data_IF_741048660210
#
_entry.id   IF_741048660210
#
_cell.length_a   1.000
_cell.length_b   1.000
_cell.length_c   1.000
_cell.angle_alpha   90.00
_cell.angle_beta   90.00
_cell.angle_gamma   90.00
#
_symmetry.space_group_name_H-M   'P 1'
#
loop_
_entity.id
_entity.type
_entity.pdbx_description
1 polymer ?
#
# COMPACT_ATOMS: atom_id res chain seq x y z
N UNK A 1 35.13 7.57 32.41
CA UNK A 1 34.09 6.95 30.92
C UNK A 1 33.67 5.44 31.46
N UNK A 2 32.37 5.54 31.39
CA UNK A 2 32.08 4.39 32.40
C UNK A 2 32.09 2.82 31.00
N UNK A 3 32.53 1.70 31.82
CA UNK A 3 32.96 0.53 30.40
C UNK A 3 31.53 0.12 29.91
N UNK A 4 30.33 0.42 30.28
CA UNK A 4 29.09 0.22 29.97
C UNK A 4 29.08 0.72 28.09
N UNK A 5 29.48 2.31 28.52
CA UNK A 5 29.02 3.16 27.47
C UNK A 5 30.60 2.86 25.89
N UNK A 6 31.40 2.32 26.40
CA UNK A 6 32.64 1.53 25.73
C UNK A 6 32.11 0.41 24.92
N UNK A 7 31.41 -0.47 25.54
CA UNK A 7 30.81 -1.76 24.55
C UNK A 7 29.80 -1.43 24.26
N UNK A 8 28.90 -0.33 24.98
CA UNK A 8 27.77 0.02 23.39
C UNK A 8 28.33 0.63 22.57
N UNK A 9 29.47 1.40 22.24
CA UNK A 9 29.66 1.81 21.16
C UNK A 9 30.68 0.82 20.35
N UNK A 10 31.13 0.37 20.83
CA UNK A 10 31.91 -1.26 20.03
C UNK A 10 31.01 -2.20 19.78
N UNK A 11 29.74 -2.35 20.05
CA UNK A 11 28.63 -3.14 19.67
C UNK A 11 28.19 -2.63 18.22
N UNK A 12 28.05 -0.96 18.44
CA UNK A 12 27.46 0.06 17.33
C UNK A 12 27.90 -0.15 16.27
N UNK A 13 29.31 0.06 16.44
CA UNK A 13 30.40 -0.26 15.44
C UNK A 13 30.84 -1.64 14.52
N UNK A 14 30.77 -2.46 15.55
CA UNK A 14 31.05 -3.72 14.97
C UNK A 14 30.30 -4.20 14.10
N UNK A 15 28.38 -3.66 14.38
CA UNK A 15 27.24 -3.97 13.53
C UNK A 15 26.97 -3.21 12.63
N UNK A 16 27.65 -2.16 12.43
CA UNK A 16 27.82 -1.13 11.42
C UNK A 16 27.59 -1.79 9.96
N UNK A 17 28.82 -2.38 9.58
CA UNK A 17 29.51 -3.23 8.47
C UNK A 17 28.30 -4.04 7.99
N UNK A 18 27.46 -4.65 9.10
CA UNK A 18 26.01 -5.87 8.68
C UNK A 18 24.55 -5.38 7.64
N UNK A 19 24.65 -4.15 8.43
CA UNK A 19 23.60 -3.44 8.02
C UNK A 19 23.41 -2.79 6.39
N UNK A 20 23.93 -3.57 5.45
CA UNK A 20 23.77 -3.27 4.44
C UNK A 20 23.46 -4.98 3.70
N UNK A 21 22.32 -5.08 4.37
CA UNK A 21 21.64 -6.77 3.69
C UNK A 21 20.82 -6.48 2.50
N UNK A 22 21.59 -6.52 0.94
CA UNK A 22 20.63 -6.09 -0.05
C UNK A 22 19.28 -7.07 0.19
N UNK A 23 18.50 -6.64 -1.13
CA UNK A 23 17.40 -7.13 -0.91
C UNK A 23 17.26 -8.70 -1.65
N UNK A 24 16.37 -8.97 -1.21
CA UNK A 24 16.31 -10.71 -1.53
C UNK A 24 15.74 -11.20 -2.39
N UNK A 25 16.35 -11.55 -3.69
CA UNK A 25 15.90 -11.82 -4.79
C UNK A 25 16.17 -12.95 -5.12
N UNK A 26 14.45 -14.13 -5.49
CA UNK A 26 14.97 -14.95 -6.10
C UNK A 26 14.28 -14.83 -7.33
N UNK A 27 15.10 -15.09 -9.23
CA UNK A 27 14.51 -14.93 -10.45
C UNK A 27 14.35 -16.33 -10.92
N UNK A 28 13.23 -16.36 -11.39
CA UNK A 28 12.92 -17.87 -12.17
C UNK A 28 12.75 -17.39 -13.74
N UNK A 29 13.85 -17.66 -14.34
CA UNK A 29 14.61 -17.19 -15.89
C UNK A 29 13.95 -18.38 -16.42
N UNK A 30 13.33 -18.03 -17.90
CA UNK A 30 12.64 -19.14 -18.84
C UNK A 30 13.48 -18.42 -19.81
N UNK A 31 14.75 -18.03 -20.57
CA UNK A 31 15.30 -17.60 -21.66
C UNK A 31 16.63 -18.34 -21.21
N UNK A 32 16.53 -18.95 -22.25
CA UNK A 32 18.10 -19.69 -22.63
C UNK A 32 18.18 -20.90 -22.43
N UNK A 33 16.97 -21.64 -21.41
CA UNK A 33 16.90 -22.72 -20.89
C UNK A 33 16.73 -24.09 -22.05
N UNK A 34 17.52 -24.61 -21.67
CA UNK A 34 17.32 -26.28 -22.43
C UNK A 34 16.00 -27.12 -22.19
N UNK A 35 15.50 -27.11 -20.83
CA UNK A 35 14.26 -27.98 -20.58
C UNK A 35 13.49 -27.26 -19.28
N UNK A 36 12.28 -27.01 -19.14
CA UNK A 36 11.17 -26.86 -18.84
C UNK A 36 11.50 -27.39 -17.14
N UNK A 37 11.93 -27.40 -15.98
CA UNK A 37 11.97 -28.12 -15.62
C UNK A 37 11.01 -27.64 -14.06
N UNK A 38 10.33 -28.27 -13.39
CA UNK A 38 9.46 -28.04 -12.47
C UNK A 38 8.31 -26.88 -12.36
N UNK A 39 7.29 -26.83 -14.00
CA UNK A 39 6.61 -26.54 -14.31
C UNK A 39 5.37 -27.27 -14.77
N UNK A 40 4.27 -27.19 -14.34
CA UNK A 40 2.99 -28.15 -14.76
C UNK A 40 1.91 -27.12 -15.74
N UNK A 41 1.88 -27.91 -17.29
CA UNK A 41 1.19 -27.27 -18.30
C UNK A 41 -0.67 -27.79 -18.00
N UNK A 42 -1.65 -27.18 -18.07
CA UNK A 42 -2.44 -28.07 -18.28
C UNK A 42 -3.65 -27.25 -19.08
N UNK A 43 -4.23 -27.38 -19.80
CA UNK A 43 -5.03 -26.95 -21.03
C UNK A 43 -4.83 -26.01 -22.01
N UNK A 44 -2.85 -25.61 -21.97
CA UNK A 44 -2.35 -25.05 -23.00
C UNK A 44 -2.54 -25.68 -24.20
N UNK A 45 -2.53 -24.57 -25.39
CA UNK A 45 -2.43 -24.76 -27.03
C UNK A 45 -1.47 -25.33 -27.12
N UNK A 46 -0.56 -24.41 -27.20
CA UNK A 46 1.25 -25.01 -27.11
C UNK A 46 1.67 -24.05 -26.02
N UNK A 47 2.32 -25.12 -25.80
CA UNK A 47 3.81 -24.49 -25.10
C UNK A 47 5.26 -24.74 -25.50
N UNK A 48 5.93 -23.92 -25.68
CA UNK A 48 6.97 -23.68 -26.51
C UNK A 48 8.22 -23.42 -25.60
N UNK A 49 9.48 -23.74 -25.67
CA UNK A 49 10.51 -22.86 -24.67
C UNK A 49 11.52 -22.81 -26.26
N UNK A 50 11.67 -20.94 -25.98
CA UNK A 50 12.11 -20.33 -26.83
C UNK A 50 13.55 -19.73 -26.36
N UNK A 51 14.52 -19.53 -27.39
CA UNK A 51 15.45 -18.54 -26.48
C UNK A 51 15.52 -17.10 -25.69
N UNK A 52 13.79 -16.68 -26.49
CA UNK A 52 13.70 -15.67 -25.22
C UNK A 52 12.82 -15.77 -24.41
N UNK A 53 12.43 -16.95 -24.13
CA UNK A 53 11.53 -17.36 -23.18
C UNK A 53 10.23 -18.48 -23.08
N UNK A 54 9.23 -18.76 -22.67
CA UNK A 54 8.59 -19.71 -22.64
C UNK A 54 7.21 -19.09 -23.44
N UNK A 55 6.61 -19.32 -24.73
CA UNK A 55 5.93 -19.05 -25.86
C UNK A 55 4.95 -19.77 -25.05
N UNK A 56 3.38 -19.49 -24.94
CA UNK A 56 2.42 -20.30 -24.56
C UNK A 56 1.55 -19.38 -25.60
N UNK A 57 0.28 -20.54 -26.31
CA UNK A 57 -1.09 -19.84 -26.80
C UNK A 57 -1.93 -20.17 -26.05
N UNK A 58 -3.33 -20.17 -26.13
CA UNK A 58 -4.10 -21.02 -25.43
C UNK A 58 -5.50 -20.71 -26.51
N UNK A 59 -6.07 -21.54 -26.44
CA UNK A 59 -7.46 -21.42 -27.33
C UNK A 59 -8.73 -21.58 -26.17
N UNK A 60 -8.34 -22.19 -24.60
CA UNK A 60 -9.11 -22.36 -24.23
C UNK A 60 -8.23 -21.88 -22.52
N UNK A 61 -8.92 -21.10 -21.67
CA UNK A 61 -8.57 -21.53 -20.54
C UNK A 61 -7.82 -22.84 -19.92
N UNK A 62 -6.00 -21.79 -19.58
CA UNK A 62 -5.11 -22.88 -19.19
C UNK A 62 -4.67 -22.79 -18.20
N UNK A 63 -3.51 -23.55 -17.68
CA UNK A 63 -2.80 -23.00 -16.33
C UNK A 63 -1.15 -23.28 -16.72
N UNK A 64 -0.57 -22.54 -15.96
CA UNK A 64 0.83 -22.67 -15.73
C UNK A 64 1.33 -22.17 -14.56
N UNK A 65 1.85 -23.45 -13.64
CA UNK A 65 2.34 -23.20 -12.36
C UNK A 65 3.60 -24.08 -12.26
N UNK A 66 4.11 -23.38 -11.72
CA UNK A 66 5.73 -24.20 -10.76
C UNK A 66 5.53 -24.77 -9.14
N UNK A 67 6.39 -25.46 -9.18
CA UNK A 67 6.42 -25.53 -7.88
C UNK A 67 7.60 -25.27 -7.07
N UNK A 68 6.86 -24.45 -6.36
CA UNK A 68 7.82 -22.96 -5.24
C UNK A 68 8.77 -23.65 -4.35
N UNK A 69 10.17 -23.20 -4.29
CA UNK A 69 10.92 -23.51 -3.72
C UNK A 69 11.61 -22.06 -2.99
N UNK A 70 10.66 -21.23 -2.91
CA UNK A 70 11.42 -19.70 -2.82
C UNK A 70 11.54 -19.30 -0.59
N UNK A 71 12.80 -19.13 -0.58
CA UNK A 71 13.50 -19.86 0.84
C UNK A 71 13.60 -18.21 1.55
N UNK A 72 12.43 -16.97 1.55
CA UNK A 72 12.47 -15.78 1.98
C UNK A 72 10.96 -15.40 1.54
N UNK A 73 11.13 -14.21 2.19
CA UNK A 73 9.83 -13.16 2.56
C UNK A 73 9.67 -12.93 1.04
N UNK A 74 8.49 -12.86 0.32
CA UNK A 74 8.52 -12.05 -1.02
C UNK A 74 7.08 -11.33 -0.85
N UNK A 75 7.34 -9.92 -0.99
CA UNK A 75 6.36 -8.71 -1.00
C UNK A 75 5.90 -8.07 -2.34
N UNK A 76 6.90 -8.38 -3.54
CA UNK A 76 6.86 -8.03 -4.91
C UNK A 76 6.98 -9.22 -5.68
N UNK A 77 6.07 -9.27 -7.16
CA UNK A 77 6.33 -10.62 -7.72
C UNK A 77 6.47 -9.68 -9.35
N UNK A 78 7.75 -9.71 -10.10
CA UNK A 78 7.70 -9.35 -11.35
C UNK A 78 7.77 -10.11 -12.12
N UNK A 79 6.53 -10.04 -13.23
CA UNK A 79 7.12 -11.10 -14.44
C UNK A 79 7.52 -10.03 -15.66
N UNK A 80 8.32 -10.26 -16.06
CA UNK A 80 8.26 -10.07 -17.52
C UNK A 80 8.23 -10.68 -18.17
N UNK A 81 7.07 -10.69 -19.25
CA UNK A 81 6.41 -10.73 -20.38
C UNK A 81 6.14 -10.09 -21.53
N UNK A 82 6.29 -10.88 -23.03
CA UNK A 82 5.73 -10.08 -23.81
C UNK A 82 4.00 -10.82 -24.67
N UNK A 83 3.30 -9.97 -25.25
CA UNK A 83 1.37 -10.22 -25.46
C UNK A 83 1.04 -9.48 -26.42
N UNK A 84 1.09 -10.20 -27.81
CA UNK A 84 0.70 -9.64 -28.74
C UNK A 84 -0.64 -9.23 -28.67
N UNK A 85 -1.58 -9.87 -28.60
CA UNK A 85 -3.00 -9.77 -28.38
C UNK A 85 -3.23 -9.56 -26.90
N UNK A 86 -2.14 -9.27 -25.65
CA UNK A 86 -2.94 -8.75 -24.57
C UNK A 86 -4.16 -9.79 -24.02
N UNK A 87 -4.39 -9.44 -23.02
CA UNK A 87 -5.04 -10.51 -22.29
C UNK A 87 -5.56 -10.52 -20.59
N UNK A 88 -6.57 -11.20 -20.19
CA UNK A 88 -6.79 -11.18 -18.18
C UNK A 88 -6.68 -12.34 -18.22
N UNK A 89 -5.56 -12.99 -17.49
CA UNK A 89 -5.31 -13.60 -16.06
C UNK A 89 -5.30 -13.63 -15.07
N UNK A 90 -5.54 -14.48 -14.19
CA UNK A 90 -5.22 -15.05 -13.05
C UNK A 90 -3.92 -15.35 -12.70
N UNK A 91 -3.21 -14.37 -11.26
CA UNK A 91 -2.36 -15.57 -11.21
C UNK A 91 -2.94 -15.98 -9.00
N UNK A 92 -2.18 -17.24 -9.77
CA UNK A 92 -2.84 -18.05 -8.15
C UNK A 92 -1.46 -18.61 -7.67
N UNK A 93 -1.86 -19.12 -6.42
CA UNK A 93 -0.88 -19.93 -5.26
C UNK A 93 -1.91 -20.36 -4.21
N UNK A 94 -0.75 -21.17 -3.98
CA UNK A 94 -1.23 -22.25 -2.63
C UNK A 94 -0.24 -22.02 -1.54
N UNK A 95 -1.51 -22.07 -0.36
CA UNK A 95 -0.50 -20.98 0.61
C UNK A 95 -0.34 -22.77 1.28
N UNK A 96 0.69 -23.07 2.13
CA UNK A 96 1.18 -24.92 2.96
C UNK A 96 0.02 -24.83 3.81
N UNK A 97 -0.71 -26.57 3.61
CA UNK A 97 -1.54 -26.95 4.33
C UNK A 97 -3.04 -26.83 3.70
N UNK A 98 -3.20 -26.08 2.15
CA UNK A 98 -4.42 -26.19 1.81
C UNK A 98 -4.49 -27.60 1.04
N UNK A 99 -5.98 -27.69 0.13
CA UNK A 99 -6.43 -28.91 0.18
C UNK A 99 -5.70 -29.33 -1.66
N UNK A 100 -5.57 -30.25 -2.43
CA UNK A 100 -4.55 -30.20 -3.59
C UNK A 100 -5.86 -28.73 -5.03
N UNK A 101 -6.76 -29.11 -4.94
CA UNK A 101 -8.15 -28.13 -5.66
C UNK A 101 -7.97 -26.39 -4.83
N UNK A 102 -7.71 -26.34 -3.69
CA UNK A 102 -7.73 -24.91 -3.64
C UNK A 102 -6.77 -24.00 -3.22
N UNK A 103 -7.04 -23.15 -4.10
CA UNK A 103 -5.78 -21.73 -4.47
C UNK A 103 -6.42 -20.61 -4.16
N UNK A 104 -5.48 -19.82 -3.84
CA UNK A 104 -6.04 -18.28 -3.38
C UNK A 104 -5.24 -17.48 -5.41
N UNK A 105 -5.79 -16.21 -5.68
CA UNK A 105 -6.08 -15.69 -6.68
C UNK A 105 -6.36 -14.13 -6.82
N UNK A 106 -5.58 -13.78 -7.64
CA UNK A 106 -5.51 -11.87 -8.32
C UNK A 106 -5.89 -12.08 -9.37
N UNK A 107 -6.93 -11.63 -9.82
CA UNK A 107 -6.44 -10.95 -10.99
C UNK A 107 -5.68 -9.82 -11.99
N UNK A 108 -5.08 -10.47 -13.43
CA UNK A 108 -3.84 -10.19 -13.46
C UNK A 108 -4.49 -9.52 -15.37
N UNK A 109 -4.21 -8.38 -15.38
CA UNK A 109 -4.37 -8.24 -17.12
C UNK A 109 -2.75 -7.59 -17.83
N UNK A 110 -2.68 -8.61 -18.99
CA UNK A 110 -1.98 -8.21 -19.66
C UNK A 110 -2.02 -7.48 -20.76
N UNK A 111 -0.97 -6.25 -21.59
CA UNK A 111 -1.24 -5.34 -22.02
C UNK A 111 -0.78 -5.90 -23.15
N UNK A 112 -1.61 -5.61 -24.35
CA UNK A 112 -1.23 -6.13 -25.72
C UNK A 112 0.50 -5.22 -26.04
N UNK A 113 0.96 -6.06 -26.89
CA UNK A 113 2.53 -5.10 -27.10
C UNK A 113 3.80 -6.19 -27.71
N UNK A 114 4.50 -5.98 -28.76
CA UNK A 114 5.47 -7.23 -29.03
C UNK A 114 6.56 -6.85 -28.96
N UNK A 115 6.86 -6.01 -27.49
CA UNK A 115 8.22 -5.39 -26.70
C UNK A 115 8.16 -5.95 -25.19
N UNK A 116 9.10 -6.84 -24.53
CA UNK A 116 9.35 -6.97 -23.04
C UNK A 116 8.60 -5.60 -22.42
N UNK A 117 7.36 -5.97 -21.05
CA UNK A 117 6.66 -5.44 -20.38
C UNK A 117 7.00 -6.75 -19.11
N UNK A 118 6.48 -5.69 -18.15
CA UNK A 118 6.28 -6.04 -16.89
C UNK A 118 5.29 -5.81 -16.46
N UNK A 119 4.65 -6.64 -15.86
CA UNK A 119 3.87 -6.95 -14.86
C UNK A 119 4.02 -6.92 -13.32
N UNK A 120 3.88 -5.81 -12.13
CA UNK A 120 4.75 -6.08 -10.82
C UNK A 120 3.03 -5.92 -9.85
N UNK A 121 2.74 -7.12 -8.85
CA UNK A 121 2.21 -7.13 -8.09
C UNK A 121 2.21 -7.20 -6.89
N UNK A 122 2.06 -6.07 -6.15
CA UNK A 122 2.34 -5.99 -4.39
C UNK A 122 1.56 -7.47 -3.75
N UNK A 123 2.29 -8.33 -3.77
CA UNK A 123 1.73 -9.22 -2.70
C UNK A 123 1.84 -8.69 -1.28
N UNK A 124 2.60 -8.10 -0.63
CA UNK A 124 2.85 -7.23 0.89
C UNK A 124 1.28 -6.88 1.33
N UNK A 125 0.08 -6.54 0.35
CA UNK A 125 -1.44 -5.76 0.64
C UNK A 125 -2.15 -7.26 0.35
N UNK A 126 -2.01 -8.45 0.39
CA UNK A 126 -2.52 -9.42 0.03
C UNK A 126 -2.34 -10.34 1.30
N UNK A 127 -3.76 -10.24 2.06
CA UNK A 127 -3.74 -10.90 3.30
C UNK A 127 -3.76 -12.45 3.11
N UNK A 128 -4.01 -13.28 2.45
CA UNK A 128 -4.08 -14.75 1.92
C UNK A 128 -2.59 -15.00 1.01
N UNK A 129 -1.64 -13.62 1.09
CA UNK A 129 -0.39 -13.87 0.59
C UNK A 129 0.52 -14.76 1.78
N UNK A 130 1.34 -16.02 1.13
CA UNK A 130 1.98 -16.61 1.67
C UNK A 130 3.16 -16.74 0.79
N UNK A 131 4.81 -16.61 1.16
CA UNK A 131 6.07 -16.27 0.29
C UNK A 131 6.83 -18.12 0.29
N UNK A 132 5.98 -18.75 0.95
CA UNK A 132 5.84 -20.66 1.42
C UNK A 132 5.27 -21.09 0.60
N UNK A 133 4.25 -20.15 -0.55
CA UNK A 133 3.76 -21.39 -1.02
C UNK A 133 4.12 -22.53 -2.01
N UNK A 134 3.41 -23.47 -2.46
CA UNK A 134 4.04 -24.69 -2.52
C UNK A 134 3.87 -24.92 -4.15
N UNK A 135 2.41 -24.09 -4.18
CA UNK A 135 2.94 -23.96 -6.25
C UNK A 135 2.18 -22.39 -6.59
N UNK A 136 2.91 -22.08 -7.35
CA UNK A 136 2.36 -20.45 -7.92
C UNK A 136 2.40 -20.29 -9.40
N UNK A 137 1.90 -19.46 -10.01
CA UNK A 137 1.54 -19.34 -11.52
C UNK A 137 0.72 -18.62 -11.91
N UNK A 138 0.01 -18.66 -13.15
CA UNK A 138 -0.70 -17.87 -13.69
C UNK A 138 -2.11 -19.20 -14.39
N UNK A 139 -3.23 -18.37 -14.34
CA UNK A 139 -4.34 -19.52 -15.18
C UNK A 139 -4.25 -18.04 -16.50
N UNK A 140 -4.16 -18.13 -17.59
CA UNK A 140 -4.48 -17.55 -18.61
C UNK A 140 -5.51 -17.97 -19.34
N UNK A 141 -6.34 -16.79 -19.52
CA UNK A 141 -7.82 -16.96 -20.43
C UNK A 141 -7.64 -17.42 -21.68
N UNK A 142 -8.49 -17.75 -22.62
CA UNK A 142 -8.79 -18.52 -24.33
C UNK A 142 -8.28 -17.03 -25.14
N UNK A 143 -7.93 -16.93 -25.84
CA UNK A 143 -6.86 -16.37 -27.18
C UNK A 143 -6.23 -15.49 -26.55
N UNK A 144 -5.31 -15.98 -25.95
CA UNK A 144 -3.77 -15.13 -25.76
C UNK A 144 -2.80 -16.17 -26.05
N UNK A 145 -1.96 -15.08 -26.77
CA UNK A 145 -0.46 -15.31 -26.72
C UNK A 145 0.60 -14.96 -26.26
N UNK A 146 1.25 -15.47 -25.05
CA UNK A 146 1.74 -14.78 -23.85
C UNK A 146 3.39 -16.01 -24.02
N UNK A 147 4.18 -14.88 -23.86
CA UNK A 147 5.92 -15.24 -24.10
C UNK A 147 6.40 -14.91 -22.49
N UNK A 148 6.85 -16.18 -21.49
CA UNK A 148 6.58 -15.80 -20.43
C UNK A 148 8.18 -15.77 -20.42
N UNK A 149 9.03 -14.50 -20.18
CA UNK A 149 10.53 -14.55 -20.00
C UNK A 149 11.28 -14.86 -18.57
N UNK A 150 10.51 -14.37 -17.55
CA UNK A 150 11.15 -14.15 -16.06
C UNK A 150 10.33 -13.99 -14.98
N UNK A 151 10.21 -14.46 -13.90
CA UNK A 151 9.17 -14.25 -12.53
C UNK A 151 10.57 -13.98 -11.77
N UNK A 152 10.49 -12.71 -11.27
CA UNK A 152 11.37 -12.09 -9.91
C UNK A 152 10.60 -12.40 -8.60
N UNK A 153 11.00 -12.96 -7.74
CA UNK A 153 10.09 -12.84 -6.67
C UNK A 153 11.45 -12.11 -5.81
N UNK A 154 10.83 -10.68 -5.27
CA UNK A 154 11.80 -9.97 -4.21
C UNK A 154 10.69 -9.43 -3.23
N UNK A 155 11.82 -9.60 -1.87
CA UNK A 155 11.31 -8.98 -0.74
C UNK A 155 12.42 -7.89 0.18
N UNK A 156 11.29 -7.62 1.41
CA UNK A 156 12.71 -7.47 2.23
C UNK A 156 13.96 -7.83 2.92
N UNK A 157 14.74 -7.47 2.99
CA UNK A 157 15.86 -7.74 3.58
C UNK A 157 15.35 -7.77 5.44
N UNK A 158 15.72 -8.75 6.48
CA UNK A 158 15.44 -8.54 7.60
C UNK A 158 15.67 -6.83 8.22
N UNK A 159 16.80 -6.50 7.72
CA UNK A 159 17.29 -5.75 8.22
C UNK A 159 16.42 -3.87 7.46
N UNK A 160 16.08 -4.24 6.34
CA UNK A 160 14.91 -3.10 5.69
C UNK A 160 13.92 -3.29 6.36
N UNK A 161 13.09 -4.35 6.60
CA UNK A 161 12.20 -4.56 7.30
C UNK A 161 12.37 -3.93 8.48
N UNK A 162 13.22 -3.76 9.65
CA UNK A 162 13.54 -2.93 11.11
C UNK A 162 13.60 -1.59 10.76
N UNK A 163 14.47 -1.41 9.78
CA UNK A 163 14.63 0.21 9.53
C UNK A 163 13.65 0.71 9.01
N UNK A 164 12.59 0.21 7.99
CA UNK A 164 11.29 0.76 7.63
C UNK A 164 10.21 0.69 8.57
N UNK A 165 10.75 -0.46 9.44
CA UNK A 165 9.58 -0.52 10.95
C UNK A 165 10.02 0.75 11.63
N UNK A 166 11.23 1.51 12.00
CA UNK A 166 11.34 2.33 12.68
C UNK A 166 11.08 3.79 12.49
N UNK A 167 11.40 3.51 10.72
CA UNK A 167 11.46 4.91 10.52
C UNK A 167 9.87 5.50 10.37
N UNK A 168 9.22 4.28 9.97
CA UNK A 168 7.34 4.27 9.70
C UNK A 168 7.06 4.92 11.74
N UNK A 169 7.60 4.47 12.67
CA UNK A 169 7.30 4.62 13.60
C UNK A 169 6.98 6.25 13.77
N UNK A 170 8.45 7.02 13.36
CA UNK A 170 8.85 8.41 13.33
C UNK A 170 7.92 9.14 12.39
N UNK A 171 7.26 8.72 11.44
CA UNK A 171 6.82 9.18 10.19
C UNK A 171 5.32 9.44 11.02
N UNK A 172 4.92 11.24 10.94
CA UNK A 172 3.64 11.08 11.24
C UNK A 172 2.80 11.01 10.06
N UNK A 173 1.90 10.43 10.82
CA UNK A 173 0.30 10.48 10.10
C UNK A 173 -0.15 11.48 8.99
N UNK A 174 -0.33 11.87 7.51
CA UNK A 174 -1.14 12.96 7.02
C UNK A 174 -2.53 13.43 7.81
N UNK A 175 -2.51 14.25 8.72
CA UNK A 175 -3.63 14.40 9.11
C UNK A 175 -5.21 14.41 8.04
N UNK A 176 -5.89 13.43 8.08
CA UNK A 176 -7.07 12.84 7.11
C UNK A 176 -8.07 12.80 8.41
N UNK A 177 -9.88 12.84 7.84
CA UNK A 177 -10.70 12.21 9.11
C UNK A 177 -10.27 11.04 9.22
N UNK A 178 -9.67 9.82 8.72
CA UNK A 178 -9.46 8.87 9.87
C UNK A 178 -8.96 8.79 10.85
N UNK A 179 -7.83 9.73 10.67
CA UNK A 179 -6.37 10.17 11.65
C UNK A 179 -7.08 10.30 13.07
N UNK A 180 -8.49 10.59 12.88
CA UNK A 180 -9.08 10.61 14.85
C UNK A 180 -9.03 9.04 15.10
N UNK A 181 -8.07 8.62 15.24
CA UNK A 181 -7.32 6.98 15.36
C UNK A 181 -6.44 6.66 16.55
N UNK A 182 -6.57 7.26 17.93
CA UNK A 182 -6.66 7.09 19.14
C UNK A 182 -6.64 5.20 19.51
N UNK A 183 -7.11 4.44 18.75
CA UNK A 183 -6.97 3.15 18.40
C UNK A 183 -6.67 2.66 17.63
N UNK A 184 -5.80 3.11 16.91
CA UNK A 184 -4.82 2.42 15.80
C UNK A 184 -3.42 2.38 15.97
N UNK A 185 -2.61 3.51 17.03
CA UNK A 185 -1.44 4.24 16.81
C UNK A 185 -0.59 4.29 15.44
N UNK A 186 0.88 4.30 16.03
CA UNK A 186 1.65 4.29 14.68
C UNK A 186 1.47 3.49 14.13
N UNK A 187 1.41 3.38 12.52
CA UNK A 187 1.41 2.89 11.65
C UNK A 187 3.40 1.96 11.37
N UNK A 188 2.72 0.93 10.88
CA UNK A 188 4.38 -0.08 10.83
C UNK A 188 4.09 -0.72 9.58
N UNK A 189 5.08 -0.14 8.93
CA UNK A 189 5.82 -1.20 7.39
C UNK A 189 6.71 -1.68 7.04
N UNK A 190 7.55 -2.38 6.28
CA UNK A 190 8.49 -3.51 6.12
C UNK A 190 9.41 -3.10 5.06
N UNK A 191 9.12 -2.60 4.05
CA UNK A 191 9.58 -2.29 2.82
C UNK A 191 9.50 -0.31 2.50
N UNK A 192 10.64 0.18 1.63
CA UNK A 192 10.60 1.22 0.95
C UNK A 192 9.21 1.96 0.00
N UNK A 193 8.65 0.59 -0.56
CA UNK A 193 7.73 0.80 -1.55
C UNK A 193 6.19 0.99 -0.77
N UNK A 194 6.22 0.37 0.32
CA UNK A 194 5.24 0.38 1.47
C UNK A 194 5.19 1.41 2.07
N UNK A 195 6.60 2.07 2.47
CA UNK A 195 6.62 3.27 3.16
C UNK A 195 6.45 4.39 2.57
N UNK A 196 6.18 4.53 1.40
CA UNK A 196 6.57 5.69 0.24
C UNK A 196 5.08 5.48 -0.03
N UNK A 197 4.18 4.22 -0.14
CA UNK A 197 2.75 4.52 -0.33
C UNK A 197 2.13 4.29 0.95
N UNK A 198 2.07 4.64 2.03
CA UNK A 198 2.08 4.12 3.26
C UNK A 198 0.58 5.05 3.18
N UNK A 199 0.75 6.10 2.77
CA UNK A 199 -0.75 7.01 2.90
C UNK A 199 -1.45 7.11 1.61
N UNK A 200 -1.14 6.57 1.07
CA UNK A 200 -1.59 6.52 -0.97
C UNK A 200 -3.00 5.71 -0.77
N UNK A 201 -3.47 5.23 -0.11
CA UNK A 201 -4.46 4.80 -0.18
C UNK A 201 -5.15 4.37 0.97
N UNK A 202 -6.47 4.80 0.59
CA UNK A 202 -7.29 4.68 2.48
C UNK A 202 -8.32 3.73 2.84
N UNK A 203 -9.00 2.73 3.65
CA UNK A 203 -7.36 3.24 4.63
C UNK A 203 -6.43 2.80 4.44
N UNK A 204 -5.27 3.04 4.79
CA UNK A 204 -3.83 2.45 5.05
C UNK A 204 -3.85 1.16 5.29
N UNK A 205 -3.66 0.73 4.60
CA UNK A 205 -3.38 -1.23 4.84
C UNK A 205 -1.72 -1.30 5.25
N UNK A 206 -1.33 -1.22 6.77
CA UNK A 206 -0.27 -1.49 7.13
C UNK A 206 -0.28 -1.82 9.17
N UNK A 207 0.36 -2.27 9.54
CA UNK A 207 0.49 -2.82 10.75
C UNK A 207 0.23 -1.86 11.89
N UNK A 208 -0.02 -2.41 13.07
CA UNK A 208 0.00 -1.33 14.22
C UNK A 208 1.62 -1.86 14.99
N UNK A 209 2.11 -0.45 15.78
CA UNK A 209 2.97 -0.36 16.58
C UNK A 209 2.92 -0.96 18.06
N UNK A 210 1.59 -0.64 18.16
CA UNK A 210 0.97 -0.87 19.09
C UNK A 210 0.68 -2.77 19.74
N UNK A 211 0.82 -3.47 18.77
CA UNK A 211 1.18 -4.78 18.88
C UNK A 211 2.26 -5.14 19.10
N UNK A 212 3.40 -4.84 18.75
CA UNK A 212 4.83 -4.60 19.30
C UNK A 212 5.16 -4.36 20.41
N UNK A 213 4.53 -3.39 21.25
CA UNK A 213 4.72 -2.52 22.46
C UNK A 213 3.53 -3.41 23.30
N UNK A 214 2.57 -4.25 22.75
CA UNK A 214 2.16 -5.33 23.33
C UNK A 214 3.11 -6.33 23.77
N UNK A 215 3.49 -7.16 22.90
CA UNK A 215 4.46 -8.08 22.64
C UNK A 215 5.61 -7.92 23.53
N UNK A 216 6.87 -6.91 23.77
CA UNK A 216 7.82 -6.52 24.50
C UNK A 216 7.07 -6.60 26.02
N UNK A 217 6.08 -5.85 26.58
CA UNK A 217 5.32 -5.75 27.53
C UNK A 217 4.66 -7.00 27.66
N UNK A 218 4.61 -8.18 26.91
CA UNK A 218 3.71 -9.20 27.82
C UNK A 218 5.35 -10.08 28.34
N UNK A 219 6.12 -9.94 27.18
CA UNK A 219 7.55 -10.99 27.36
C UNK A 219 8.10 -10.58 28.49
N UNK A 220 8.12 -8.85 28.88
CA UNK A 220 9.10 -8.16 29.84
C UNK A 220 8.15 -8.63 31.23
N UNK A 221 6.87 -8.69 31.30
CA UNK A 221 6.15 -9.42 31.93
C UNK A 221 6.22 -10.93 32.61
N UNK A 222 6.30 -11.57 31.69
CA UNK A 222 6.61 -12.91 31.81
C UNK A 222 8.25 -13.57 32.65
N UNK A 223 8.64 -12.94 31.93
CA UNK A 223 9.91 -12.53 32.30
C UNK A 223 10.39 -11.91 33.64
N UNK A 224 9.65 -10.92 34.08
CA UNK A 224 9.55 -10.09 35.23
C UNK A 224 9.00 -11.46 36.62
N UNK A 225 8.16 -12.08 35.99
CA UNK A 225 7.60 -12.94 36.53
C UNK A 225 8.13 -14.05 37.49
N UNK A 226 8.85 -14.78 36.18
CA UNK A 226 9.82 -15.73 36.11
C UNK A 226 11.01 -15.25 37.35
N UNK A 227 11.48 -14.61 36.92
CA UNK A 227 12.38 -13.48 37.59
C UNK A 227 12.68 -13.28 38.94
N UNK A 228 10.92 -12.69 39.26
CA UNK A 228 10.94 -12.67 40.76
C UNK A 228 10.92 -13.38 41.81
N UNK A 229 11.08 -14.90 41.53
CA UNK A 229 11.54 -16.06 42.50
C UNK A 229 13.00 -15.48 42.87
N UNK A 230 13.90 -15.61 41.62
CA UNK A 230 15.72 -14.85 41.88
C UNK A 230 15.92 -13.60 42.36
N UNK A 231 15.30 -12.49 41.84
CA UNK A 231 15.53 -11.42 42.15
C UNK A 231 14.73 -10.51 42.61
N UNK A 232 13.47 -10.69 43.44
CA UNK A 232 12.50 -10.41 43.88
C UNK A 232 11.61 -9.31 43.30
N UNK A 233 11.71 -7.95 44.00
CA UNK A 233 11.03 -6.60 43.86
C UNK A 233 11.75 -6.25 42.96
N UNK A 234 13.20 -5.95 42.35
CA UNK A 234 13.65 -5.99 41.40
C UNK A 234 13.48 -6.14 39.77
N UNK A 235 12.97 -7.42 39.67
CA UNK A 235 12.56 -7.60 38.74
C UNK A 235 11.13 -6.92 37.71
N UNK A 236 10.45 -6.38 38.82
CA UNK A 236 9.53 -6.32 38.98
C UNK A 236 9.35 -4.93 38.27
N UNK A 237 10.15 -4.14 39.30
CA UNK A 237 10.67 -2.52 39.60
C UNK A 237 11.44 -2.41 37.31
N UNK A 238 11.76 -3.07 37.36
CA UNK A 238 12.65 -3.21 35.87
C UNK A 238 11.64 -3.17 34.99
N UNK A 239 10.67 -4.15 34.85
CA UNK A 239 9.27 -4.14 34.00
C UNK A 239 8.23 -2.73 34.15
N UNK A 240 8.05 -2.42 35.33
CA UNK A 240 7.85 -0.91 35.24
C UNK A 240 8.57 0.42 35.02
N UNK A 241 9.93 0.07 34.91
CA UNK A 241 10.64 0.68 33.94
C UNK A 241 10.53 0.70 32.55
N UNK A 242 10.66 -0.23 32.20
CA UNK A 242 10.49 -0.52 30.68
C UNK A 242 9.06 -0.09 30.31
N UNK A 243 7.95 -0.56 30.84
CA UNK A 243 6.85 0.25 30.42
C UNK A 243 6.63 1.87 30.45
N UNK A 244 7.63 2.47 31.52
CA UNK A 244 7.68 3.95 31.62
C UNK A 244 8.06 4.42 30.89
N UNK A 245 9.28 3.78 29.76
CA UNK A 245 10.08 4.04 28.82
C UNK A 245 9.20 4.16 27.85
N UNK A 246 8.21 3.07 27.48
CA UNK A 246 7.90 2.67 26.10
C UNK A 246 6.42 3.56 26.24
N UNK A 247 6.03 4.25 27.41
CA UNK A 247 5.04 4.93 27.91
C UNK A 247 5.18 6.50 27.24
N UNK A 248 6.53 6.90 27.98
CA UNK A 248 7.23 8.20 27.52
C UNK A 248 7.47 8.81 25.68
N UNK A 249 8.29 7.32 25.68
CA UNK A 249 8.17 7.79 23.86
C UNK A 249 6.62 7.31 22.94
N UNK A 250 6.11 6.68 23.33
CA UNK A 250 4.73 6.55 23.05
C UNK A 250 3.51 8.04 22.94
N UNK A 251 4.04 8.61 23.89
CA UNK A 251 3.30 9.70 24.47
C UNK A 251 3.85 10.82 23.35
N UNK A 252 5.31 10.87 23.50
CA UNK A 252 6.01 12.38 22.88
C UNK A 252 5.82 11.87 20.87
N UNK A 253 5.99 11.05 20.86
CA UNK A 253 5.48 10.72 19.13
C UNK A 253 3.86 10.76 19.24
N UNK A 254 2.75 10.77 19.58
CA UNK A 254 1.65 11.42 19.76
C UNK A 254 1.28 12.39 19.68
N UNK A 255 2.43 12.76 20.58
CA UNK A 255 2.30 14.66 20.60
C UNK A 255 2.62 15.56 20.24
N UNK A 256 4.19 14.93 19.28
CA UNK A 256 4.58 15.35 18.36
C UNK A 256 3.54 15.33 16.91
N UNK A 257 2.64 14.69 16.85
CA UNK A 257 1.73 14.53 15.91
C UNK A 257 0.57 15.24 16.02
N UNK A 258 0.18 15.39 17.00
CA UNK A 258 -1.13 16.34 17.43
C UNK A 258 -0.10 18.21 17.25
N UNK A 259 0.50 18.21 18.03
CA UNK A 259 1.37 19.51 17.75
C UNK A 259 1.29 19.88 15.97
N UNK A 260 2.33 19.40 15.15
CA UNK A 260 2.62 19.27 13.78
C UNK A 260 1.03 19.38 13.47
N UNK A 261 -0.21 18.47 13.77
CA UNK A 261 -1.50 19.28 13.29
C UNK A 261 -2.28 20.50 13.59
N UNK A 262 -1.54 20.72 14.97
CA UNK A 262 -2.16 22.38 15.14
C UNK A 262 -1.40 23.39 14.86
N UNK A 263 0.25 23.28 14.49
CA UNK A 263 1.06 23.94 13.64
C UNK A 263 0.55 24.19 12.51
N UNK A 264 0.03 22.93 11.16
CA UNK A 264 -0.58 23.08 9.90
C UNK A 264 -1.95 23.89 10.08
N UNK A 265 -2.72 23.70 10.96
CA UNK A 265 -4.15 23.99 10.96
C UNK A 265 -3.80 25.59 11.13
N UNK A 266 -3.06 26.02 12.16
CA UNK A 266 -2.62 27.45 12.16
C UNK A 266 -2.37 28.11 11.36
N UNK A 267 -1.44 27.21 10.41
CA UNK A 267 -0.56 27.89 9.33
C UNK A 267 -1.66 28.01 7.50
N UNK A 268 -3.07 27.19 7.86
CA UNK A 268 -3.72 27.15 6.26
C UNK A 268 -5.26 27.21 6.76
N UNK A 269 -5.04 27.39 7.90
CA UNK A 269 -6.73 27.40 8.69
C UNK A 269 -7.12 28.93 9.37
N UNK A 270 -6.42 28.71 10.10
CA UNK A 270 -6.95 29.80 11.45
C UNK A 270 -5.86 31.06 10.79
N UNK A 271 -4.74 31.38 10.40
CA UNK A 271 -4.23 32.41 9.79
C UNK A 271 -4.39 33.12 8.31
N UNK A 272 -5.34 32.22 7.63
CA UNK A 272 -5.48 32.28 6.81
C UNK A 272 -7.02 33.37 5.90
N UNK A 273 -7.32 33.94 5.32
CA UNK A 273 -8.57 34.66 4.96
C UNK A 273 -9.39 33.72 4.08
N UNK A 274 -10.68 33.63 4.08
CA UNK A 274 -11.55 32.19 4.03
C UNK A 274 -11.48 32.24 2.63
N UNK A 275 -10.74 33.12 1.60
CA UNK A 275 -10.35 32.71 0.04
C UNK A 275 -9.11 31.43 0.02
N UNK A 276 -8.59 31.82 1.17
CA UNK A 276 -7.26 30.97 1.00
C UNK A 276 -7.18 29.63 2.14
N UNK A 277 -8.79 29.52 3.01
CA UNK A 277 -8.65 28.97 3.79
C UNK A 277 -8.45 27.20 3.10
N UNK A 278 -7.60 26.44 3.53
CA UNK A 278 -7.23 25.26 3.34
C UNK A 278 -7.38 23.96 4.51
N UNK A 279 -8.85 23.05 4.07
CA UNK A 279 -9.33 22.20 5.19
C UNK A 279 -7.99 20.85 4.79
N UNK A 280 -7.43 20.33 6.11
CA UNK A 280 -6.55 19.37 5.83
C UNK A 280 -7.25 17.81 5.36
N UNK A 281 -8.03 17.85 4.94
CA UNK A 281 -8.62 16.75 4.00
C UNK A 281 -9.54 16.90 2.88
N UNK A 282 -9.48 18.10 2.75
CA UNK A 282 -10.51 18.86 1.74
C UNK A 282 -9.84 19.78 0.48
N UNK A 283 -8.76 20.59 0.75
CA UNK A 283 -7.88 21.18 0.25
C UNK A 283 -8.65 22.19 0.74
N UNK A 284 -8.68 23.67 -0.49
CA UNK A 284 -9.15 24.63 -0.88
C UNK A 284 -10.38 25.11 -1.04
N UNK A 285 -11.41 23.61 -0.62
CA UNK A 285 -12.88 23.33 -0.92
C UNK A 285 -13.67 23.89 -0.58
N UNK A 286 -13.10 24.78 0.86
CA UNK A 286 -13.69 25.58 1.72
C UNK A 286 -13.82 26.90 0.92
N UNK A 287 -13.06 27.35 -0.34
CA UNK A 287 -13.09 28.78 -0.30
C UNK A 287 -13.99 28.18 -1.91
N UNK A 288 -13.51 27.30 -2.49
CA UNK A 288 -14.21 26.93 -3.89
C UNK A 288 -16.04 26.52 -3.29
N UNK A 289 -16.58 26.71 -2.17
CA UNK A 289 -17.73 25.94 -2.20
C UNK A 289 -18.35 27.17 -2.14
N UNK A 290 -17.71 27.90 -1.44
CA UNK A 290 -18.29 29.85 -1.35
C UNK A 290 -18.73 30.26 -2.55
N UNK A 291 -17.57 30.26 -3.39
CA UNK A 291 -17.03 30.85 -4.94
C UNK A 291 -18.86 30.15 -5.50
N UNK A 292 -18.40 29.01 -5.46
CA UNK A 292 -19.93 27.60 -5.92
C UNK A 292 -20.98 28.36 -5.64
N UNK A 293 -21.54 29.04 -4.39
CA UNK A 293 -22.34 29.60 -4.06
C UNK A 293 -23.36 30.52 -4.56
N UNK A 294 -21.89 31.62 -4.96
CA UNK A 294 -22.12 33.02 -5.64
C UNK A 294 -22.49 32.63 -6.95
N UNK A 295 -21.88 31.92 -7.48
CA UNK A 295 -22.18 31.13 -9.61
C UNK A 295 -23.38 30.69 -9.22
N UNK A 296 -24.05 29.46 -8.41
CA UNK A 296 -25.52 28.96 -8.53
C UNK A 296 -26.22 29.83 -8.13
N UNK A 297 -26.33 30.75 -7.29
CA UNK A 297 -27.34 31.75 -6.73
C UNK A 297 -28.54 31.97 -7.84
N UNK A 298 -29.49 31.88 -7.67
CA UNK A 298 -30.82 31.72 -8.11
C UNK A 298 -31.40 30.56 -9.05
N UNK A 299 -29.91 29.47 -9.52
CA UNK A 299 -30.63 28.23 -9.97
C UNK A 299 -30.79 27.01 -9.36
N UNK A 300 -32.17 26.35 -9.35
CA UNK A 300 -32.46 25.28 -8.66
C UNK A 300 -31.51 24.51 -8.53
N UNK A 301 -30.90 23.88 -9.67
CA UNK A 301 -29.75 22.86 -10.01
C UNK A 301 -28.16 23.28 -10.99
N UNK A 302 -27.61 22.54 -10.14
CA UNK A 302 -26.33 22.64 -11.18
C UNK A 302 -25.74 21.38 -11.36
N UNK A 303 -25.09 20.90 -11.91
CA UNK A 303 -23.47 19.41 -12.09
C UNK A 303 -22.74 19.82 -10.96
N UNK A 304 -22.42 18.90 -10.17
CA UNK A 304 -21.01 18.94 -9.40
C UNK A 304 -20.33 17.72 -9.79
N UNK A 305 -18.75 17.84 -10.56
CA UNK A 305 -18.06 17.06 -10.96
C UNK A 305 -16.55 17.01 -10.19
N UNK A 306 -16.57 16.11 -9.67
CA UNK A 306 -15.04 15.93 -8.47
C UNK A 306 -14.38 14.80 -9.19
N UNK A 307 -13.22 14.71 -8.48
CA UNK A 307 -12.04 13.58 -8.18
C UNK A 307 -12.94 12.21 -7.46
N UNK A 308 -13.62 12.67 -6.40
CA UNK A 308 -14.15 11.75 -5.73
C UNK A 308 -15.31 11.78 -4.98
N UNK A 309 -16.51 11.58 -4.81
CA UNK A 309 -17.82 11.93 -4.09
C UNK A 309 -17.75 12.56 -2.35
N UNK A 310 -16.73 11.77 -1.51
CA UNK A 310 -17.04 12.24 -0.51
C UNK A 310 -15.59 12.93 -0.15
N UNK A 311 -15.47 13.92 0.59
CA UNK A 311 -16.02 14.79 1.16
C UNK A 311 -16.65 15.89 0.83
N UNK A 312 -16.74 15.72 -0.46
CA UNK A 312 -17.25 17.42 -1.32
C UNK A 312 -18.50 17.52 -1.50
N UNK A 313 -18.86 16.07 -2.14
CA UNK A 313 -20.16 16.75 -2.48
C UNK A 313 -21.39 16.48 -1.20
N UNK A 314 -20.93 16.31 0.02
CA UNK A 314 -21.95 16.51 0.86
C UNK A 314 -21.93 18.19 1.76
N UNK A 315 -20.83 18.79 1.44
CA UNK A 315 -20.25 19.92 1.78
C UNK A 315 -21.66 20.69 1.12
N UNK A 316 -21.46 20.75 -0.58
CA UNK A 316 -22.07 21.57 -1.33
C UNK A 316 -23.56 21.26 -0.38
N UNK A 317 -24.15 20.43 -0.73
CA UNK A 317 -25.71 20.06 -0.44
C UNK A 317 -26.17 20.87 0.72
N UNK A 318 -25.10 21.54 1.51
CA UNK A 318 -25.50 22.57 2.61
C UNK A 318 -25.10 24.06 2.09
N UNK A 319 -24.05 24.23 1.85
CA UNK A 319 -23.44 25.24 1.92
C UNK A 319 -24.12 25.96 0.82
N UNK A 320 -24.77 25.31 -0.83
CA UNK A 320 -24.97 26.40 -1.94
C UNK A 320 -26.18 26.04 -1.82
N UNK A 321 -27.48 25.61 -0.80
CA UNK A 321 -28.45 25.81 -0.53
C UNK A 321 -29.13 26.79 -0.76
N UNK A 322 -30.08 27.71 -1.56
CA UNK A 322 -31.11 26.42 -2.15
C UNK A 322 -31.05 25.56 -3.34
N UNK A 323 -30.09 25.87 -3.84
CA UNK A 323 -29.29 25.17 -5.29
C UNK A 323 -28.84 23.63 -5.10
N UNK A 324 -29.11 22.88 -5.62
CA UNK A 324 -28.98 21.53 -5.55
C UNK A 324 -27.81 20.89 -6.79
N UNK A 325 -26.84 20.34 -6.06
CA UNK A 325 -26.05 19.70 -6.97
C UNK A 325 -26.43 18.53 -7.67
N UNK A 326 -26.49 17.92 -9.22
CA UNK A 326 -26.81 16.85 -9.68
C UNK A 326 -25.70 16.49 -9.79
N UNK A 327 -25.58 14.67 -10.18
CA UNK A 327 -24.94 14.09 -10.29
C UNK A 327 -24.14 13.56 -11.99
N UNK A 328 -23.55 13.43 -12.66
CA UNK A 328 -23.16 13.46 -13.87
C UNK A 328 -24.20 12.87 -14.87
N UNK A 329 -24.47 11.84 -14.13
CA UNK A 329 -25.58 10.37 -14.40
C UNK A 329 -27.16 11.26 -14.75
N UNK A 330 -27.25 12.17 -13.20
CA UNK A 330 -28.49 12.82 -13.28
C UNK A 330 -28.53 13.92 -13.89
N UNK A 331 -28.04 14.98 -14.69
CA UNK A 331 -27.65 16.08 -15.42
C UNK A 331 -28.77 16.12 -16.82
N UNK A 332 -29.56 16.41 -16.77
CA UNK A 332 -30.60 17.08 -17.89
C UNK A 332 -30.24 18.34 -18.89
N UNK A 333 -30.63 18.32 -19.72
CA UNK A 333 -30.08 19.48 -20.54
C UNK A 333 -30.13 20.69 -20.14
N UNK A 334 -31.25 20.93 -19.32
CA UNK A 334 -31.54 22.39 -18.55
C UNK A 334 -30.69 22.84 -17.90
N UNK A 335 -29.61 22.11 -17.45
CA UNK A 335 -28.68 22.53 -16.34
C UNK A 335 -27.29 23.22 -17.05
N UNK A 336 -27.25 25.08 -17.00
CA UNK A 336 -26.40 25.80 -17.08
C UNK A 336 -25.31 25.38 -16.57
N UNK A 337 -24.83 25.27 -15.08
CA UNK A 337 -24.08 25.72 -14.37
C UNK A 337 -23.23 24.36 -13.47
N UNK A 338 -21.83 24.33 -14.36
CA UNK A 338 -21.20 23.22 -14.21
C UNK A 338 -19.68 23.28 -13.45
N UNK A 339 -19.83 22.82 -12.37
CA UNK A 339 -19.06 22.92 -11.21
C UNK A 339 -18.33 21.49 -10.66
N UNK A 340 -17.05 22.08 -11.37
CA UNK A 340 -15.78 20.95 -11.45
C UNK A 340 -14.60 21.50 -10.48
N UNK A 341 -14.26 20.27 -9.28
CA UNK A 341 -13.34 20.58 -8.28
C UNK A 341 -12.07 19.39 -8.65
N UNK A 342 -11.37 19.56 -8.98
CA UNK A 342 -9.65 18.48 -8.81
C UNK A 342 -9.66 17.51 -10.17
N UNK A 343 -10.20 17.30 -10.83
CA UNK A 343 -10.31 16.97 -12.42
C UNK A 343 -9.62 17.75 -13.33
N UNK A 344 -7.99 17.49 -13.65
CA UNK A 344 -7.42 17.53 -14.54
C UNK A 344 -7.29 17.27 -15.53
N UNK A 345 -8.31 15.76 -15.65
CA UNK A 345 -8.99 15.34 -17.04
C UNK A 345 -10.12 16.10 -17.83
N UNK A 346 -10.69 17.18 -17.37
CA UNK A 346 -11.60 17.70 -17.63
C UNK A 346 -11.25 19.21 -17.64
N UNK A 347 -11.22 19.88 -19.24
CA UNK A 347 -10.96 21.21 -19.17
C UNK A 347 -11.71 21.77 -19.92
N UNK A 348 -11.70 23.02 -20.37
CA UNK A 348 -12.73 23.82 -21.50
C UNK A 348 -11.92 24.20 -22.45
N UNK A 349 -12.41 23.93 -23.96
CA UNK A 349 -11.56 24.28 -25.14
C UNK A 349 -11.64 25.73 -25.29
N UNK A 350 -11.33 26.27 -26.14
CA UNK A 350 -11.26 27.44 -26.78
C UNK A 350 -13.08 27.91 -27.02
N UNK A 351 -13.67 27.43 -26.87
CA UNK A 351 -15.12 27.65 -27.25
C UNK A 351 -15.51 27.35 -25.68
N UNK A 352 -14.91 26.96 -24.98
CA UNK A 352 -16.01 27.41 -23.32
C UNK A 352 -16.67 26.52 -23.70
N UNK A 353 -16.41 25.22 -24.11
CA UNK A 353 -17.10 23.29 -23.66
C UNK A 353 -16.25 22.58 -23.01
N UNK A 354 -16.58 21.23 -22.58
CA UNK A 354 -16.46 21.03 -21.23
C UNK A 354 -15.61 19.95 -22.47
N UNK A 355 -14.52 19.46 -22.46
CA UNK A 355 -12.99 18.51 -23.05
C UNK A 355 -12.20 17.51 -21.71
#
# INVERSE_FOLDING_TARGET
MNRFSSYLLGLVILMTPALCHAEKVTVWDLQNQATLEGWNTVNLTTVQLMPEGLSITTSTAGQLVKKSKLRHSVDTISTTYISPTGGEGIFIWRAPGMKEEEVYQVPVTFKPGGTPQQLVLNMSNVPEWNSRSDRIGFVLNANIEFLLQQMEFSGPSTMDSMVYSVKTFFTLDQARAYSINFLWGPLRTYTEKQYIGLFSQFPPVADSWNTVFYYILGIGLIIALWRKRKIGRKAIAAFFILFAIIWVLYDARMGTEIVSYAQKDMKTWWSQPYELKDYRDRGSFAAFSHLVTEYTEGEPNYVFVASHGWPFWSTLLYTAYPSLPLRLEEATDDVRTWVIYNRRDISLDDQNRLT
#
